data_IF_590952078659
#
_entry.id   IF_590952078659
#
_cell.length_a   1.000
_cell.length_b   1.000
_cell.length_c   1.000
_cell.angle_alpha   90.00
_cell.angle_beta   90.00
_cell.angle_gamma   90.00
#
_symmetry.space_group_name_H-M   'P 1'
#
loop_
_entity.id
_entity.type
_entity.pdbx_description
1 polymer ?
#
# COMPACT_ATOMS: atom_id res chain seq x y z
N UNK A 1 30.70 -11.81 48.88
CA UNK A 1 30.18 -13.41 48.45
C UNK A 1 28.42 -12.98 48.94
N UNK A 2 27.52 -13.31 47.80
CA UNK A 2 27.55 -13.51 46.30
C UNK A 2 26.57 -13.36 45.81
N UNK A 3 26.31 -13.64 44.29
CA UNK A 3 25.32 -12.68 43.21
C UNK A 3 23.87 -13.57 43.17
N UNK A 4 22.78 -12.79 43.43
CA UNK A 4 21.94 -13.40 42.02
C UNK A 4 20.83 -13.22 42.87
N UNK A 5 19.78 -12.78 42.64
CA UNK A 5 18.97 -12.86 40.61
C UNK A 5 18.20 -11.83 40.82
N UNK A 6 18.42 -10.98 39.16
CA UNK A 6 18.12 -10.13 38.34
C UNK A 6 17.08 -10.89 37.41
N UNK A 7 15.75 -11.13 37.74
CA UNK A 7 14.78 -11.14 36.85
C UNK A 7 14.63 -11.06 35.63
N UNK A 8 15.71 -11.11 34.25
CA UNK A 8 15.11 -11.00 33.13
C UNK A 8 13.93 -11.12 33.04
N UNK A 9 12.98 -10.52 32.76
CA UNK A 9 11.35 -11.01 32.26
C UNK A 9 12.53 -10.86 30.60
N UNK A 10 12.29 -12.83 30.26
CA UNK A 10 12.34 -12.94 28.77
C UNK A 10 11.33 -12.17 28.14
N UNK A 11 11.38 -10.98 26.93
CA UNK A 11 10.20 -10.09 26.51
C UNK A 11 10.97 -11.06 25.79
N UNK A 12 9.71 -12.23 25.32
CA UNK A 12 9.69 -13.27 24.03
C UNK A 12 9.51 -12.31 23.10
N UNK A 13 10.09 -12.84 21.51
CA UNK A 13 9.80 -11.39 20.65
C UNK A 13 8.61 -11.62 20.13
N UNK A 14 7.80 -11.00 19.84
CA UNK A 14 6.24 -11.53 18.86
C UNK A 14 6.89 -11.78 17.74
N UNK A 15 7.40 -12.81 17.26
CA UNK A 15 8.23 -13.38 15.93
C UNK A 15 6.73 -14.09 15.41
N UNK A 16 6.59 -13.64 13.99
CA UNK A 16 5.38 -14.08 13.38
C UNK A 16 4.40 -13.35 12.34
N UNK A 17 4.42 -12.27 12.76
CA UNK A 17 3.39 -11.32 12.05
C UNK A 17 3.97 -10.99 10.91
N UNK A 18 3.57 -11.29 9.42
CA UNK A 18 4.43 -10.53 8.38
C UNK A 18 3.94 -8.76 8.51
N UNK A 19 5.06 -8.13 7.94
CA UNK A 19 4.93 -6.98 7.83
C UNK A 19 4.10 -6.49 7.16
N UNK A 20 3.83 -5.22 6.66
CA UNK A 20 2.64 -4.50 5.42
C UNK A 20 3.72 -4.65 4.19
N UNK A 21 5.43 -4.60 4.54
CA UNK A 21 6.06 -4.12 3.48
C UNK A 21 6.23 -6.25 2.89
N UNK A 22 6.25 -6.95 3.69
CA UNK A 22 6.16 -8.26 3.43
C UNK A 22 4.91 -8.83 2.77
N UNK A 23 4.00 -8.09 3.55
CA UNK A 23 2.61 -8.49 2.72
C UNK A 23 2.69 -7.88 1.25
N UNK A 24 3.09 -6.84 1.06
CA UNK A 24 3.39 -6.30 -0.49
C UNK A 24 4.14 -6.78 -1.35
N UNK A 25 5.37 -6.94 -0.69
CA UNK A 25 6.56 -7.96 -1.78
C UNK A 25 5.55 -9.41 -1.78
N UNK A 26 5.28 -10.14 -1.05
CA UNK A 26 5.25 -11.93 -0.89
C UNK A 26 3.64 -12.16 -1.71
N UNK A 27 2.87 -10.98 -0.76
CA UNK A 27 1.61 -11.13 -1.89
C UNK A 27 0.45 -10.74 -2.82
N UNK A 28 0.51 -8.91 -2.61
CA UNK A 28 0.16 -8.29 -3.67
C UNK A 28 0.91 -7.94 -4.77
N UNK A 29 2.17 -7.95 -4.84
CA UNK A 29 3.06 -7.83 -5.92
C UNK A 29 2.89 -9.03 -6.67
N UNK A 30 2.46 -10.04 -6.65
CA UNK A 30 2.01 -10.98 -7.55
C UNK A 30 1.30 -11.08 -8.02
N UNK A 31 0.05 -10.50 -7.35
CA UNK A 31 -1.63 -10.44 -7.69
C UNK A 31 -1.85 -9.10 -9.26
N UNK A 32 -0.96 -8.20 -8.47
CA UNK A 32 -1.01 -7.08 -9.34
C UNK A 32 -0.49 -7.54 -10.87
N UNK A 33 1.14 -8.02 -10.69
CA UNK A 33 1.85 -8.51 -11.81
C UNK A 33 0.87 -9.45 -12.48
N UNK A 34 0.42 -10.23 -12.28
CA UNK A 34 -0.64 -11.60 -12.64
C UNK A 34 -2.22 -10.40 -13.06
N UNK A 35 -2.11 -9.39 -12.56
CA UNK A 35 -3.66 -9.02 -13.17
C UNK A 35 -3.33 -8.14 -14.57
N UNK A 36 -2.12 -7.81 -14.26
CA UNK A 36 -0.91 -7.06 -15.66
C UNK A 36 -0.58 -5.54 -15.63
N UNK A 37 -0.46 -5.16 -14.05
CA UNK A 37 0.39 -4.34 -13.62
C UNK A 37 1.94 -4.35 -13.81
N UNK A 38 2.72 -3.51 -14.22
CA UNK A 38 3.92 -3.67 -14.03
C UNK A 38 4.25 -2.69 -12.87
N UNK A 39 5.02 -3.11 -11.51
CA UNK A 39 4.90 -2.31 -10.77
C UNK A 39 6.15 -1.60 -10.64
N UNK A 40 5.99 -0.47 -10.53
CA UNK A 40 7.39 0.86 -10.94
C UNK A 40 7.12 1.67 -9.39
N UNK A 41 8.58 2.25 -9.37
CA UNK A 41 8.59 3.59 -8.28
C UNK A 41 7.75 5.00 -8.16
N UNK A 42 7.53 5.36 -7.80
CA UNK A 42 6.65 6.52 -8.19
C UNK A 42 8.12 7.44 -8.92
N UNK A 43 7.63 8.22 -10.03
CA UNK A 43 8.47 9.24 -10.61
C UNK A 43 9.40 8.16 -11.35
N UNK A 44 9.02 6.94 -11.34
CA UNK A 44 9.53 6.34 -12.97
C UNK A 44 9.62 6.79 -14.41
N UNK A 45 10.35 7.58 -14.83
CA UNK A 45 10.02 7.70 -15.81
C UNK A 45 9.51 6.62 -17.04
N UNK A 46 9.71 5.61 -16.86
CA UNK A 46 8.94 4.39 -17.87
C UNK A 46 7.20 4.47 -17.83
N UNK A 47 6.89 4.71 -16.24
CA UNK A 47 5.74 4.73 -16.18
C UNK A 47 4.68 5.95 -17.18
N UNK A 48 5.09 6.88 -17.75
CA UNK A 48 5.07 7.68 -18.49
C UNK A 48 4.66 7.29 -19.88
N UNK A 49 5.15 5.74 -20.04
CA UNK A 49 4.65 5.39 -21.58
C UNK A 49 3.39 4.89 -21.25
N UNK A 50 2.52 4.37 -22.34
CA UNK A 50 1.48 3.65 -22.49
C UNK A 50 1.51 2.04 -21.88
N UNK A 51 0.70 2.05 -20.91
CA UNK A 51 0.69 0.75 -20.38
C UNK A 51 0.16 0.76 -19.08
N UNK A 52 -0.21 -0.72 -18.31
CA UNK A 52 -0.26 -0.24 -16.59
C UNK A 52 0.78 -0.57 -15.58
N UNK A 53 0.52 0.64 -14.98
CA UNK A 53 1.48 0.43 -13.61
C UNK A 53 0.78 0.73 -12.87
N UNK A 54 1.00 -0.36 -11.78
CA UNK A 54 1.12 -0.07 -10.10
C UNK A 54 2.23 0.80 -9.78
N UNK A 55 2.51 2.03 -9.23
CA UNK A 55 3.27 3.16 -8.57
C UNK A 55 3.55 2.91 -7.42
N UNK A 56 4.84 2.40 -6.67
CA UNK A 56 4.76 2.12 -5.23
C UNK A 56 5.01 2.97 -4.21
N UNK A 57 4.82 3.49 -2.88
CA UNK A 57 4.85 4.25 -2.50
C UNK A 57 4.65 6.09 -2.85
N UNK A 58 3.48 6.32 -3.57
CA UNK A 58 3.18 7.32 -4.36
C UNK A 58 3.26 8.44 -3.48
N UNK A 59 3.79 9.72 -3.26
CA UNK A 59 3.65 10.50 -2.49
C UNK A 59 2.22 11.50 -2.92
N UNK A 60 1.76 11.21 -1.53
CA UNK A 60 0.19 12.27 -0.98
C UNK A 60 0.47 13.35 -0.05
N UNK A 61 -0.31 14.04 0.23
CA UNK A 61 -0.21 15.29 0.90
C UNK A 61 -0.69 14.72 2.15
N UNK A 62 -0.69 13.38 2.60
CA UNK A 62 -0.66 13.08 4.06
C UNK A 62 0.32 11.90 4.09
N UNK A 63 1.58 11.57 3.30
CA UNK A 63 1.96 10.29 3.42
C UNK A 63 2.07 9.77 1.86
N UNK A 64 3.02 8.82 1.82
CA UNK A 64 2.86 7.96 0.80
C UNK A 64 1.63 6.70 0.79
N UNK A 65 0.94 6.64 -0.40
CA UNK A 65 0.13 5.49 -0.17
C UNK A 65 0.40 4.53 -1.01
N UNK A 66 0.47 3.10 -1.04
CA UNK A 66 1.23 1.75 -0.94
C UNK A 66 1.32 1.61 -2.28
N UNK A 67 0.44 2.39 -3.30
CA UNK A 67 0.21 2.04 -4.65
C UNK A 67 -1.00 3.08 -5.36
N UNK A 68 -0.15 3.59 -6.42
CA UNK A 68 -1.22 3.93 -7.31
C UNK A 68 -1.31 4.05 -8.92
N UNK A 69 -2.57 2.98 -9.30
CA UNK A 69 -2.66 2.48 -10.19
C UNK A 69 -2.89 3.49 -11.72
N UNK A 70 -1.80 3.21 -12.14
CA UNK A 70 -1.97 4.09 -13.75
C UNK A 70 -2.55 3.10 -14.76
N UNK A 71 -3.49 3.98 -15.73
CA UNK A 71 -3.43 2.97 -17.33
C UNK A 71 -3.17 4.27 -18.44
N UNK A 72 -2.50 4.48 -19.00
CA UNK A 72 -2.26 4.90 -20.17
C UNK A 72 -2.06 6.26 -19.95
N UNK A 73 -1.62 6.81 -18.74
CA UNK A 73 -1.09 8.33 -17.94
C UNK A 73 -2.42 8.43 -17.06
N UNK A 74 -3.51 7.89 -17.37
CA UNK A 74 -4.48 8.58 -16.02
C UNK A 74 -4.50 7.30 -14.90
N UNK A 75 -5.23 7.85 -13.98
CA UNK A 75 -4.72 7.96 -12.77
C UNK A 75 -6.24 7.18 -12.44
N UNK A 76 -6.30 5.10 -11.51
CA UNK A 76 -7.28 4.51 -11.79
C UNK A 76 -7.49 4.16 -10.31
N UNK A 77 -6.92 4.05 -9.53
CA UNK A 77 -6.96 3.64 -7.93
C UNK A 77 -5.65 3.68 -6.86
N UNK A 78 -5.87 3.96 -5.89
CA UNK A 78 -4.89 3.86 -4.79
C UNK A 78 -5.26 2.62 -3.92
N UNK A 79 -4.31 1.74 -3.57
CA UNK A 79 -4.47 0.46 -3.27
C UNK A 79 -3.86 0.26 -1.71
N UNK A 80 -3.80 0.41 -0.83
CA UNK A 80 -3.28 0.09 0.63
C UNK A 80 -3.67 -1.22 1.27
N UNK A 81 -2.29 -1.18 1.31
CA UNK A 81 -2.05 -2.96 2.14
C UNK A 81 -1.79 -2.68 3.51
N UNK A 82 -2.23 -4.00 3.99
CA UNK A 82 -2.28 -4.39 5.39
C UNK A 82 -2.00 -5.00 5.85
N UNK A 83 -1.36 -5.54 7.05
CA UNK A 83 -0.83 -6.56 7.53
C UNK A 83 -1.84 -7.68 7.38
N UNK A 84 -1.34 -9.07 7.45
CA UNK A 84 -2.39 -10.18 7.08
C UNK A 84 -3.29 -10.03 7.98
N UNK A 85 -3.22 -9.99 9.67
CA UNK A 85 -3.63 -10.13 10.93
C UNK A 85 -4.57 -9.33 11.12
N UNK A 86 -4.69 -7.89 10.30
CA UNK A 86 -5.54 -7.13 10.45
C UNK A 86 -6.37 -6.99 9.02
N UNK A 87 -7.65 -7.55 9.41
CA UNK A 87 -8.67 -7.76 8.49
C UNK A 87 -9.25 -6.05 7.93
N UNK A 88 -9.66 -5.99 6.35
CA UNK A 88 -9.88 -4.88 5.42
C UNK A 88 -11.04 -4.04 6.55
N UNK A 89 -11.28 -4.97 7.58
CA UNK A 89 -12.74 -4.12 7.96
C UNK A 89 -12.12 -2.66 8.93
N UNK A 90 -12.80 -1.93 8.09
CA UNK A 90 -12.79 -0.14 8.72
C UNK A 90 -11.35 0.62 7.73
N UNK A 91 -10.70 0.14 6.66
CA UNK A 91 -9.55 0.78 6.39
C UNK A 91 -9.33 0.89 5.09
N UNK A 92 -10.21 1.42 4.37
CA UNK A 92 -10.62 2.29 3.25
C UNK A 92 -10.34 3.95 3.93
N UNK A 93 -10.69 4.46 4.75
CA UNK A 93 -10.22 5.93 5.51
C UNK A 93 -9.14 6.19 5.40
N UNK A 94 -7.86 4.61 5.15
CA UNK A 94 -6.39 5.35 4.72
C UNK A 94 -6.55 5.70 2.71
N UNK A 95 -7.19 4.75 2.16
CA UNK A 95 -6.64 5.14 1.01
C UNK A 95 -7.78 6.53 0.58
N UNK A 96 -9.08 6.36 1.26
CA UNK A 96 -9.78 7.70 0.91
C UNK A 96 -9.01 9.58 1.10
N UNK A 97 -8.39 9.40 2.62
CA UNK A 97 -7.53 10.65 2.61
C UNK A 97 -6.36 10.34 1.52
N UNK A 98 -5.77 9.79 1.47
CA UNK A 98 -4.88 9.81 0.05
C UNK A 98 -5.34 9.91 -1.64
N UNK A 99 -6.61 9.46 -1.57
CA UNK A 99 -7.12 9.70 -3.21
C UNK A 99 -7.69 11.15 -2.69
N UNK A 100 -8.15 11.37 -1.75
CA UNK A 100 -8.20 13.27 -1.37
C UNK A 100 -6.39 13.96 -1.46
N UNK A 101 -5.83 13.72 -0.94
CA UNK A 101 -4.28 14.09 -0.63
C UNK A 101 -3.65 14.07 -2.20
N UNK A 102 -3.90 14.05 -3.50
CA UNK A 102 -3.64 13.81 -4.73
C UNK A 102 -3.40 15.14 -5.26
N UNK A 103 -4.09 16.22 -5.04
CA UNK A 103 -4.28 17.47 -5.28
C UNK A 103 -5.00 17.72 -6.55
N UNK A 104 -5.28 18.72 -7.50
CA UNK A 104 -5.84 18.91 -8.53
C UNK A 104 -5.79 18.18 -9.57
N UNK A 105 -6.57 17.21 -10.44
CA UNK A 105 -6.37 16.42 -11.45
C UNK A 105 -7.28 16.73 -12.65
N UNK A 106 -7.03 16.64 -13.90
CA UNK A 106 -7.73 16.75 -14.85
C UNK A 106 -9.08 16.07 -14.76
N UNK A 107 -9.64 14.89 -14.40
CA UNK A 107 -10.66 14.22 -13.69
C UNK A 107 -10.78 14.26 -12.05
N UNK A 108 -11.77 14.59 -11.58
CA UNK A 108 -12.27 14.52 -10.18
C UNK A 108 -13.33 14.15 -10.33
N UNK A 109 -13.34 12.83 -9.16
CA UNK A 109 -14.57 11.83 -8.31
C UNK A 109 -15.10 11.90 -7.50
N UNK A 110 -15.88 13.29 -6.82
CA UNK A 110 -16.46 13.83 -6.22
C UNK A 110 -15.59 14.19 -4.66
N UNK A 111 -14.34 14.98 -5.21
CA UNK A 111 -13.23 15.23 -4.43
C UNK A 111 -12.05 14.17 -4.02
N UNK A 112 -12.16 12.66 -4.95
CA UNK A 112 -11.35 12.29 -5.19
C UNK A 112 -10.30 12.30 -6.46
N UNK A 113 -9.22 12.16 -6.25
CA UNK A 113 -7.91 11.98 -7.50
C UNK A 113 -7.96 11.31 -8.78
N UNK A 114 -8.71 9.81 -7.62
CA UNK A 114 -9.11 8.77 -8.34
C UNK A 114 -10.26 8.03 -8.45
N UNK A 115 -10.88 7.40 -9.41
CA UNK A 115 -12.23 6.95 -9.61
C UNK A 115 -12.57 5.71 -8.25
N UNK A 116 -11.32 4.27 -8.00
CA UNK A 116 -11.39 3.69 -6.97
C UNK A 116 -10.53 3.58 -5.81
N UNK A 117 -10.84 2.81 -5.02
CA UNK A 117 -10.15 2.84 -3.78
C UNK A 117 -10.26 1.12 -3.10
N UNK A 118 -9.03 0.72 -3.09
CA UNK A 118 -8.90 -0.84 -2.17
C UNK A 118 -7.93 -0.78 -1.04
N UNK A 119 -8.26 -1.69 -0.53
CA UNK A 119 -7.09 -2.24 0.38
C UNK A 119 -7.23 -3.73 0.64
N UNK A 120 -5.94 -4.43 1.00
CA UNK A 120 -5.79 -5.28 1.19
C UNK A 120 -4.87 -6.04 2.10
N UNK A 121 -4.90 -7.42 2.31
CA UNK A 121 -3.71 -8.10 2.99
C UNK A 121 -3.30 -9.29 2.16
N UNK A 122 -3.36 -8.87 0.42
CA UNK A 122 -3.58 -9.56 0.11
C UNK A 122 -3.74 -11.11 0.19
N UNK A 123 -4.89 -11.67 0.43
CA UNK A 123 -5.83 -12.90 0.64
C UNK A 123 -7.21 -12.13 0.50
N UNK A 124 -7.60 -10.68 1.02
CA UNK A 124 -9.06 -10.94 0.52
C UNK A 124 -8.61 -9.13 -0.21
N UNK A 125 -9.47 -8.84 -1.37
CA UNK A 125 -9.35 -7.66 -1.78
C UNK A 125 -10.53 -7.07 -1.64
#
# INVERSE_FOLDING_TARGET
MGYGESGTATMTPIDGAESEWQTRKKRIDPKLEASGWHIRPAGDAQSLLPGRYALEEFPTGSGPADYVLTADGQFLGVVEAKRVTLGPENVLTQAERYARGMGPRERQYNGFGVPFLYSTNGEVI
#
